data_IF_127294071992
#
_entry.id   IF_127294071992
#
_cell.length_a   1.000
_cell.length_b   1.000
_cell.length_c   1.000
_cell.angle_alpha   90.00
_cell.angle_beta   90.00
_cell.angle_gamma   90.00
#
_symmetry.space_group_name_H-M   'P 1'
#
loop_
_entity.id
_entity.type
_entity.pdbx_description
1 polymer ?
#
# COMPACT_ATOMS: atom_id res chain seq x y z
N UNK A 1 3.23 -5.32 0.44
CA UNK A 1 4.53 -6.27 1.13
C UNK A 1 3.31 -7.09 2.11
N UNK A 2 3.49 -8.55 2.30
CA UNK A 2 3.64 -9.50 3.49
C UNK A 2 4.71 -10.48 3.48
N UNK A 3 4.39 -12.24 4.12
CA UNK A 3 4.80 -12.83 4.35
C UNK A 3 6.59 -12.73 4.70
N UNK A 4 7.55 -12.67 3.70
CA UNK A 4 9.05 -12.82 4.65
C UNK A 4 9.59 -11.24 4.87
N UNK A 5 8.47 -10.39 4.88
CA UNK A 5 9.22 -9.20 5.37
C UNK A 5 8.71 -9.14 6.74
N UNK A 6 7.96 -9.48 7.44
CA UNK A 6 7.29 -9.15 8.47
C UNK A 6 8.69 -10.26 9.82
N UNK A 7 9.23 -10.80 9.71
CA UNK A 7 10.46 -11.13 10.22
C UNK A 7 11.32 -9.93 10.69
N UNK A 8 12.04 -9.55 8.95
CA UNK A 8 12.34 -8.59 9.06
C UNK A 8 12.28 -7.13 9.75
N UNK A 9 11.25 -6.46 9.69
CA UNK A 9 10.33 -5.49 10.07
C UNK A 9 10.57 -5.55 11.89
N UNK A 10 9.59 -6.77 12.06
CA UNK A 10 9.44 -6.52 13.93
C UNK A 10 10.66 -6.43 14.84
N UNK A 11 11.77 -6.86 14.24
CA UNK A 11 12.92 -6.27 15.10
C UNK A 11 13.40 -5.21 15.19
N UNK A 12 12.84 -4.62 13.92
CA UNK A 12 13.53 -2.91 13.46
C UNK A 12 12.31 -1.72 14.21
N UNK A 13 10.81 -1.99 14.55
CA UNK A 13 10.37 -1.53 15.06
C UNK A 13 11.09 -0.41 16.37
N UNK A 14 10.63 0.62 16.26
CA UNK A 14 11.26 1.37 17.58
C UNK A 14 10.12 0.49 18.72
N UNK A 15 10.40 1.04 20.21
CA UNK A 15 9.48 0.48 21.31
C UNK A 15 8.07 1.99 21.50
N UNK A 16 6.86 1.59 21.58
CA UNK A 16 5.71 1.83 21.23
C UNK A 16 5.32 2.07 19.98
N UNK A 17 6.03 1.69 18.85
CA UNK A 17 5.74 1.62 17.53
C UNK A 17 4.78 0.75 16.93
N UNK A 18 4.03 1.29 15.68
CA UNK A 18 2.87 0.51 15.27
C UNK A 18 3.43 -0.51 13.88
N UNK A 19 3.33 -1.57 13.35
CA UNK A 19 3.17 -1.90 12.18
C UNK A 19 1.36 -2.09 11.51
N UNK A 20 1.52 -1.35 10.37
CA UNK A 20 0.14 -1.66 9.49
C UNK A 20 0.48 -2.37 8.62
N UNK A 21 -0.74 -3.15 8.10
CA UNK A 21 -0.80 -3.96 7.01
C UNK A 21 -2.30 -3.44 6.38
N UNK A 22 -1.87 -3.61 4.83
CA UNK A 22 -3.07 -3.01 3.79
C UNK A 22 -3.20 -4.22 2.98
N UNK A 23 -1.94 -5.45 2.89
CA UNK A 23 -2.26 -6.30 2.25
C UNK A 23 -1.26 -7.56 2.04
N UNK A 24 -1.49 -8.54 1.52
CA UNK A 24 -0.45 -9.52 1.47
C UNK A 24 0.18 -10.08 0.25
N UNK A 25 0.16 -9.06 -0.89
CA UNK A 25 0.58 -9.58 -1.60
C UNK A 25 1.60 -10.23 -2.51
N UNK A 26 2.82 -9.84 -1.22
CA UNK A 26 3.71 -10.91 -1.26
C UNK A 26 3.94 -12.50 -0.65
N UNK A 27 2.69 -12.85 -0.10
CA UNK A 27 2.45 -13.77 0.50
C UNK A 27 1.51 -13.58 2.27
N UNK A 28 0.81 -14.49 2.07
CA UNK A 28 -0.53 -14.60 3.21
C UNK A 28 -0.04 -14.68 4.99
N UNK A 29 0.96 -15.26 4.76
CA UNK A 29 1.65 -15.52 6.44
C UNK A 29 2.70 -14.74 6.70
N UNK A 30 2.79 -14.18 8.03
CA UNK A 30 3.86 -13.75 8.56
C UNK A 30 4.08 -14.15 9.96
N UNK A 31 5.08 -14.44 10.29
CA UNK A 31 6.21 -14.61 11.60
C UNK A 31 5.99 -13.69 12.65
N UNK A 32 5.81 -13.84 13.34
CA UNK A 32 6.44 -12.75 14.65
C UNK A 32 6.78 -13.30 15.77
N UNK A 33 7.83 -12.59 16.20
CA UNK A 33 8.17 -13.25 17.38
C UNK A 33 7.52 -12.06 18.42
N UNK A 34 6.70 -13.03 19.35
CA UNK A 34 6.15 -12.49 20.74
C UNK A 34 7.29 -11.63 21.47
N UNK A 35 8.53 -12.05 21.91
CA UNK A 35 8.71 -11.45 22.66
C UNK A 35 9.41 -9.97 22.32
N UNK A 36 9.55 -9.72 21.41
CA UNK A 36 9.35 -8.17 20.56
C UNK A 36 7.99 -7.01 20.89
N UNK A 37 7.16 -8.07 20.29
CA UNK A 37 5.65 -7.49 20.71
C UNK A 37 5.42 -6.86 22.59
N UNK A 38 5.53 -7.36 23.57
CA UNK A 38 5.45 -7.13 24.60
C UNK A 38 6.69 -6.46 25.40
N UNK A 39 7.86 -6.71 24.97
CA UNK A 39 8.93 -5.81 25.66
C UNK A 39 9.20 -4.23 24.81
N UNK A 40 8.86 -4.26 23.57
CA UNK A 40 8.87 -3.06 22.82
C UNK A 40 7.28 -2.24 22.95
N UNK A 41 6.51 -3.14 23.44
CA UNK A 41 5.05 -2.65 23.24
C UNK A 41 3.97 -2.12 21.92
N UNK A 42 4.70 -3.45 20.98
CA UNK A 42 4.61 -2.71 19.71
C UNK A 42 3.03 -3.40 19.29
N UNK A 43 1.92 -2.38 18.79
CA UNK A 43 1.05 -2.81 17.85
C UNK A 43 1.10 -3.34 16.25
N UNK A 44 0.28 -4.21 15.99
CA UNK A 44 0.17 -4.65 14.75
C UNK A 44 -1.41 -4.51 14.66
N UNK A 45 -1.87 -3.88 13.47
CA UNK A 45 -3.12 -3.24 13.19
C UNK A 45 -3.06 -3.64 11.53
N UNK A 46 -4.50 -4.20 11.31
CA UNK A 46 -4.84 -4.03 9.77
C UNK A 46 -5.70 -3.01 9.57
N UNK A 47 -5.81 -2.67 8.40
CA UNK A 47 -6.51 -1.77 7.58
C UNK A 47 -6.49 -2.52 6.19
N UNK A 48 -7.67 -2.07 5.93
CA UNK A 48 -8.66 -2.59 4.60
C UNK A 48 -9.08 -1.13 3.90
N UNK A 49 -10.02 -1.73 3.01
CA UNK A 49 -10.78 -0.90 2.27
C UNK A 49 -11.58 0.28 2.75
N UNK A 50 -11.36 1.53 2.14
CA UNK A 50 -11.95 2.67 2.80
C UNK A 50 -13.91 2.22 2.40
N UNK A 51 -15.01 2.67 3.46
CA UNK A 51 -16.26 2.83 2.82
C UNK A 51 -16.51 3.79 1.54
N UNK A 52 -17.67 3.88 0.99
CA UNK A 52 -17.81 4.37 -0.04
C UNK A 52 -18.21 5.69 0.51
N UNK A 53 -18.47 5.98 1.38
CA UNK A 53 -18.42 7.44 1.89
C UNK A 53 -16.90 8.00 2.08
N UNK A 54 -15.83 7.00 2.30
CA UNK A 54 -14.73 7.73 2.44
C UNK A 54 -14.01 8.28 1.15
N UNK A 55 -14.65 6.92 0.24
CA UNK A 55 -14.02 7.60 -0.91
C UNK A 55 -14.73 8.90 -1.80
N UNK A 56 -16.19 8.97 -1.35
CA UNK A 56 -16.65 10.29 -1.87
C UNK A 56 -15.38 11.63 -1.16
N UNK A 57 -15.10 11.73 0.32
CA UNK A 57 -14.19 12.36 0.80
C UNK A 57 -13.04 12.42 -0.03
N UNK A 58 -12.62 11.29 -0.92
CA UNK A 58 -11.08 11.36 -1.25
C UNK A 58 -11.25 11.88 -2.93
N UNK A 59 -12.75 11.64 -3.34
CA UNK A 59 -12.76 12.70 -4.64
C UNK A 59 -12.82 13.88 -4.21
N UNK A 60 -13.74 14.61 -3.29
CA UNK A 60 -13.83 15.64 -2.70
C UNK A 60 -12.16 16.85 -2.80
N UNK A 61 -11.80 16.01 -1.89
CA UNK A 61 -10.07 16.18 -1.79
C UNK A 61 -9.11 16.65 -3.14
N UNK A 62 -9.88 15.31 -3.77
CA UNK A 62 -8.72 15.46 -5.39
C UNK A 62 -9.36 16.82 -6.22
N UNK A 63 -10.35 16.78 -5.82
CA UNK A 63 -11.30 17.51 -6.99
C UNK A 63 -10.66 19.37 -6.27
N UNK A 64 -10.40 19.57 -4.78
CA UNK A 64 -10.03 20.87 -4.36
C UNK A 64 -8.45 20.87 -4.20
N UNK A 65 -8.02 19.81 -5.19
CA UNK A 65 -6.28 19.55 -5.20
C UNK A 65 -5.87 19.56 -3.57
N UNK A 66 -6.40 19.10 -3.10
CA UNK A 66 -5.74 18.83 -1.30
C UNK A 66 -4.88 17.22 -1.65
N UNK A 67 -5.57 16.96 -2.34
CA UNK A 67 -4.43 15.76 -2.42
C UNK A 67 -4.31 15.45 -4.38
N UNK A 68 -3.00 15.17 -4.17
CA UNK A 68 -2.11 15.14 -5.52
C UNK A 68 -1.64 13.55 -5.90
N UNK A 69 -2.23 13.28 -6.56
CA UNK A 69 -1.66 11.80 -6.70
C UNK A 69 -0.23 11.85 -7.80
N UNK A 70 0.67 11.06 -7.62
CA UNK A 70 1.31 10.82 -8.63
C UNK A 70 1.35 10.38 -9.43
N UNK A 71 1.00 10.61 -10.62
CA UNK A 71 0.98 9.37 -11.88
C UNK A 71 1.85 10.26 -13.02
N UNK A 72 2.45 8.78 -13.02
CA UNK A 72 3.74 8.88 -13.67
C UNK A 72 3.08 9.23 -15.65
N UNK A 73 2.09 8.57 -16.50
CA UNK A 73 1.80 8.74 -17.14
C UNK A 73 0.07 8.44 -17.06
N UNK A 74 -0.47 8.67 -18.80
CA UNK A 74 -1.77 8.60 -19.04
C UNK A 74 -1.27 7.72 -20.14
N UNK A 75 -2.60 6.91 -20.52
CA UNK A 75 -2.74 6.21 -21.80
C UNK A 75 -3.99 5.44 -21.97
N UNK A 76 -4.10 5.47 -23.36
CA UNK A 76 -5.49 5.13 -23.70
C UNK A 76 -5.76 3.78 -23.65
N UNK A 77 -6.80 3.08 -23.26
CA UNK A 77 -7.66 2.05 -22.61
C UNK A 77 -7.25 0.44 -23.59
N UNK A 78 -7.16 1.23 -25.05
CA UNK A 78 -6.49 0.01 -25.81
C UNK A 78 -5.20 -0.17 -25.42
N UNK A 79 -4.10 0.41 -24.74
CA UNK A 79 -2.85 0.08 -24.21
C UNK A 79 -2.83 -0.78 -23.01
N UNK A 80 -3.60 -1.21 -22.74
CA UNK A 80 -3.53 -1.97 -21.31
C UNK A 80 -2.76 -2.85 -21.34
N UNK A 81 -2.47 -3.52 -22.16
CA UNK A 81 -1.50 -4.46 -22.52
C UNK A 81 0.16 -3.49 -21.76
N UNK A 82 0.60 -2.45 -22.53
CA UNK A 82 1.42 -2.22 -22.46
C UNK A 82 1.49 -1.46 -20.84
N UNK A 83 0.36 -0.96 -20.25
CA UNK A 83 0.00 -0.87 -18.91
C UNK A 83 1.07 -1.76 -17.87
N UNK A 84 0.30 -2.94 -18.47
CA UNK A 84 0.51 -3.66 -17.15
C UNK A 84 2.08 -4.41 -17.48
N UNK A 85 2.57 -4.47 -18.78
CA UNK A 85 4.17 -4.46 -18.55
C UNK A 85 5.03 -3.66 -18.46
N UNK A 86 4.47 -2.34 -18.13
CA UNK A 86 5.55 -1.25 -17.47
C UNK A 86 5.34 -1.61 -15.74
N UNK A 87 4.30 -2.07 -15.38
CA UNK A 87 4.20 -2.41 -13.69
C UNK A 87 4.46 -3.97 -13.42
N UNK A 88 4.73 -5.00 -14.45
CA UNK A 88 5.27 -5.45 -14.07
C UNK A 88 6.83 -5.05 -14.11
N UNK A 89 7.33 -4.68 -15.35
CA UNK A 89 9.12 -4.23 -15.81
C UNK A 89 9.49 -3.23 -14.44
N UNK A 90 8.53 -2.92 -13.19
CA UNK A 90 9.06 -1.88 -12.26
C UNK A 90 9.14 -0.79 -12.37
N UNK A 91 8.85 -0.37 -14.14
CA UNK A 91 9.12 0.88 -14.33
C UNK A 91 8.35 2.59 -14.14
N UNK A 92 7.39 2.22 -13.81
CA UNK A 92 6.79 3.35 -12.95
C UNK A 92 6.79 3.76 -11.69
N UNK A 93 6.82 4.70 -12.11
CA UNK A 93 6.79 5.82 -10.25
C UNK A 93 5.64 6.43 -10.15
N UNK A 94 4.58 5.72 -9.76
CA UNK A 94 3.60 6.76 -8.99
C UNK A 94 2.27 5.21 -9.71
N UNK A 95 1.32 6.16 -10.56
CA UNK A 95 0.37 5.23 -11.17
C UNK A 95 -0.20 5.50 -12.19
N UNK A 96 -0.26 4.27 -12.88
CA UNK A 96 -0.62 4.37 -14.45
C UNK A 96 -2.03 4.97 -14.53
N UNK A 97 -3.00 5.99 -15.64
CA UNK A 97 -4.41 5.86 -15.67
C UNK A 97 -4.69 6.02 -17.06
N UNK A 98 -5.52 4.68 -17.24
CA UNK A 98 -6.02 4.43 -18.30
C UNK A 98 -7.20 5.26 -18.67
N UNK A 99 -7.53 5.90 -19.88
CA UNK A 99 -8.48 6.51 -20.56
C UNK A 99 -9.20 5.92 -21.64
N UNK A 100 -10.30 5.90 -21.37
CA UNK A 100 -11.64 5.23 -22.35
C UNK A 100 -11.26 5.93 -23.81
#
# INVERSE_FOLDING_TARGET
MGGATWGKLIPNIAPGGRLVTCGATAGYEGAVDIRYLFSKTIAILGAFLGRKADMLEVVRHLARGSLRPVIDRTLPLADCAEAHRLLEARAVFGKLVLIP
#
